data_IF_848586592357
#
_entry.id   IF_848586592357
#
_cell.length_a   1.000
_cell.length_b   1.000
_cell.length_c   1.000
_cell.angle_alpha   90.00
_cell.angle_beta   90.00
_cell.angle_gamma   90.00
#
_symmetry.space_group_name_H-M   'P 1'
#
loop_
_entity.id
_entity.type
_entity.pdbx_description
1 polymer ?
#
# COMPACT_ATOMS: atom_id res chain seq x y z
N UNK A 1 64.34 -48.28 -10.56
CA UNK A 1 63.28 -47.88 -10.86
C UNK A 1 62.39 -47.54 -10.02
N UNK A 2 61.79 -46.89 -9.62
CA UNK A 2 60.76 -46.54 -8.75
C UNK A 2 59.85 -45.34 -9.39
N UNK A 3 58.41 -46.37 -10.09
CA UNK A 3 57.44 -45.29 -10.50
C UNK A 3 56.52 -44.40 -9.41
N UNK A 4 56.51 -43.08 -9.73
CA UNK A 4 55.82 -42.44 -8.51
C UNK A 4 54.52 -42.39 -9.98
N UNK A 5 53.47 -43.25 -8.59
CA UNK A 5 51.99 -42.48 -9.58
C UNK A 5 51.80 -41.04 -9.96
N UNK A 6 51.45 -40.32 -10.87
CA UNK A 6 51.00 -39.07 -11.04
C UNK A 6 49.52 -39.02 -10.69
N UNK A 7 49.51 -37.78 -9.76
CA UNK A 7 47.81 -37.70 -9.04
C UNK A 7 47.09 -37.06 -10.46
N UNK A 8 46.34 -37.32 -10.99
CA UNK A 8 45.79 -37.10 -11.96
C UNK A 8 45.24 -35.38 -10.99
N UNK A 9 44.94 -34.02 -11.79
CA UNK A 9 44.60 -33.01 -10.67
C UNK A 9 43.00 -33.07 -11.00
N UNK A 10 42.51 -32.96 -9.96
CA UNK A 10 40.68 -33.30 -9.48
C UNK A 10 40.00 -31.62 -10.54
N UNK A 11 39.28 -32.61 -10.99
CA UNK A 11 38.37 -31.97 -12.23
C UNK A 11 37.07 -31.02 -11.41
N UNK A 12 37.73 -29.79 -10.83
CA UNK A 12 37.01 -28.33 -10.44
C UNK A 12 35.79 -28.68 -10.98
N UNK A 13 34.84 -29.08 -11.04
CA UNK A 13 33.71 -28.83 -12.20
C UNK A 13 32.92 -28.01 -11.71
N UNK A 14 33.29 -26.77 -12.62
CA UNK A 14 32.62 -25.56 -12.44
C UNK A 14 31.06 -25.72 -12.22
N UNK A 15 30.41 -25.18 -11.49
CA UNK A 15 28.96 -25.22 -11.16
C UNK A 15 28.42 -25.07 -12.37
N UNK A 16 26.91 -25.66 -12.43
CA UNK A 16 26.63 -25.66 -13.96
C UNK A 16 25.47 -24.11 -13.57
N UNK A 17 25.91 -23.73 -14.55
CA UNK A 17 25.17 -21.83 -14.73
C UNK A 17 23.57 -21.85 -14.48
N UNK A 18 22.91 -22.94 -14.49
CA UNK A 18 21.99 -23.01 -13.84
C UNK A 18 21.82 -23.51 -12.30
N UNK A 19 22.44 -23.53 -11.40
CA UNK A 19 22.41 -24.19 -10.08
C UNK A 19 22.50 -23.30 -9.58
N UNK A 20 21.05 -23.01 -8.69
CA UNK A 20 21.05 -22.08 -7.53
C UNK A 20 22.08 -21.67 -6.57
N UNK A 21 23.23 -21.15 -6.69
CA UNK A 21 23.97 -21.23 -5.43
C UNK A 21 23.34 -20.83 -4.32
N UNK A 22 23.14 -21.48 -2.89
CA UNK A 22 22.32 -21.05 -1.26
C UNK A 22 23.56 -21.33 -0.78
N UNK A 23 23.49 -19.46 -0.48
CA UNK A 23 24.49 -19.88 1.40
C UNK A 23 23.68 -20.15 2.01
N UNK A 24 24.24 -20.92 3.82
CA UNK A 24 23.12 -21.18 4.40
C UNK A 24 22.03 -21.43 4.16
N UNK A 25 21.13 -21.34 5.10
CA UNK A 25 19.46 -21.15 5.52
C UNK A 25 18.92 -20.05 4.22
N UNK A 26 18.62 -20.48 3.03
CA UNK A 26 17.36 -19.63 2.23
C UNK A 26 18.62 -18.17 1.63
N UNK A 27 19.45 -18.41 1.71
CA UNK A 27 20.33 -17.06 1.13
C UNK A 27 20.56 -17.52 -0.57
N UNK A 28 20.41 -16.87 -1.20
CA UNK A 28 20.94 -17.05 -2.55
C UNK A 28 21.58 -16.08 -3.31
N UNK A 29 22.76 -16.61 -3.61
CA UNK A 29 23.98 -15.76 -3.98
C UNK A 29 24.33 -15.46 -5.24
N UNK A 30 23.45 -16.65 -6.43
CA UNK A 30 23.61 -16.14 -7.83
C UNK A 30 21.84 -16.80 -8.39
N UNK A 31 21.87 -15.06 -8.74
CA UNK A 31 20.50 -14.83 -9.01
C UNK A 31 20.39 -14.38 -10.75
N UNK A 32 20.02 -14.67 -11.88
CA UNK A 32 19.77 -14.43 -12.82
C UNK A 32 18.23 -13.69 -13.79
N UNK A 33 17.50 -13.36 -13.44
CA UNK A 33 15.79 -13.42 -13.74
C UNK A 33 15.99 -13.32 -15.06
N UNK A 34 17.61 -12.41 -15.79
CA UNK A 34 17.06 -11.84 -16.80
C UNK A 34 17.31 -12.97 -17.86
N UNK A 35 18.39 -13.88 -17.37
CA UNK A 35 18.60 -14.89 -18.32
C UNK A 35 17.00 -16.13 -18.42
N UNK A 36 16.57 -16.05 -19.66
CA UNK A 36 15.81 -16.72 -20.24
C UNK A 36 15.49 -18.56 -19.57
N UNK A 37 16.68 -19.10 -19.57
CA UNK A 37 17.04 -20.51 -19.36
C UNK A 37 16.95 -21.09 -18.03
N UNK A 38 17.92 -19.81 -17.26
CA UNK A 38 17.88 -20.02 -15.90
C UNK A 38 16.71 -19.45 -15.16
N UNK A 39 15.58 -18.60 -15.74
CA UNK A 39 14.18 -18.35 -15.40
C UNK A 39 13.15 -19.47 -15.72
N UNK A 40 13.27 -20.28 -16.97
CA UNK A 40 12.26 -20.85 -17.20
C UNK A 40 12.65 -22.17 -16.58
N UNK A 41 13.39 -22.46 -15.86
CA UNK A 41 13.95 -23.70 -15.10
C UNK A 41 14.04 -24.01 -13.31
N UNK A 42 14.09 -22.57 -12.88
CA UNK A 42 14.48 -22.45 -11.56
C UNK A 42 13.59 -21.04 -11.21
N UNK A 43 14.39 -19.97 -11.79
CA UNK A 43 13.97 -18.39 -11.56
C UNK A 43 12.55 -18.67 -10.98
N UNK A 44 11.60 -18.02 -12.05
CA UNK A 44 9.93 -18.52 -11.87
C UNK A 44 9.10 -18.90 -10.65
N UNK A 45 10.13 -20.34 -10.50
CA UNK A 45 9.65 -20.97 -9.77
C UNK A 45 9.36 -20.30 -8.08
N UNK A 46 10.70 -20.30 -7.82
CA UNK A 46 11.12 -19.66 -6.61
C UNK A 46 10.81 -18.18 -6.78
N UNK A 47 10.44 -17.37 -7.64
CA UNK A 47 9.99 -15.66 -7.76
C UNK A 47 8.57 -16.10 -7.24
N UNK A 48 7.57 -16.73 -7.72
CA UNK A 48 6.54 -17.03 -7.65
C UNK A 48 5.94 -17.13 -6.17
N UNK A 49 6.74 -18.58 -5.55
CA UNK A 49 7.04 -18.50 -4.47
C UNK A 49 7.07 -17.33 -3.33
N UNK A 50 8.22 -16.82 -3.58
CA UNK A 50 8.13 -15.57 -2.96
C UNK A 50 7.16 -14.56 -3.10
N UNK A 51 6.66 -14.57 -4.54
CA UNK A 51 5.41 -13.10 -4.64
C UNK A 51 4.33 -14.05 -3.55
N UNK A 52 3.72 -14.94 -3.33
CA UNK A 52 2.70 -15.73 -2.81
C UNK A 52 2.97 -15.34 -1.56
N UNK A 53 3.56 -15.89 -0.96
CA UNK A 53 3.88 -15.49 0.91
C UNK A 53 4.25 -13.99 1.15
N UNK A 54 4.75 -13.19 -0.26
CA UNK A 54 4.55 -11.66 -0.14
C UNK A 54 3.44 -10.79 0.47
N UNK A 55 2.28 -11.19 -0.97
CA UNK A 55 0.89 -10.78 -1.01
C UNK A 55 0.70 -11.39 0.44
N UNK A 56 0.53 -12.47 0.86
CA UNK A 56 -0.06 -13.00 2.39
C UNK A 56 0.11 -11.78 3.15
N UNK A 57 1.56 -11.77 3.43
CA UNK A 57 2.76 -11.36 4.44
C UNK A 57 1.78 -9.52 4.42
N UNK A 58 1.79 -9.08 3.22
CA UNK A 58 1.68 -7.63 2.96
C UNK A 58 -0.31 -7.58 3.36
N UNK A 59 -0.79 -8.31 3.13
CA UNK A 59 -2.39 -8.67 3.39
C UNK A 59 -2.50 -8.57 4.68
N UNK A 60 -2.18 -9.14 5.24
CA UNK A 60 -2.35 -9.25 6.73
C UNK A 60 -1.40 -7.61 7.41
N UNK A 61 -0.40 -7.20 6.92
CA UNK A 61 0.12 -5.95 7.31
C UNK A 61 -1.00 -4.57 6.79
N UNK A 62 -1.29 -4.65 6.26
CA UNK A 62 -2.43 -3.51 5.81
C UNK A 62 -3.65 -4.02 6.63
N UNK A 63 -4.06 -5.28 6.70
CA UNK A 63 -5.38 -5.58 7.61
C UNK A 63 -5.02 -4.65 9.06
N UNK A 64 -4.17 -4.90 9.61
CA UNK A 64 -3.36 -4.14 10.90
C UNK A 64 -3.46 -2.97 10.85
N UNK A 65 -2.45 -2.33 9.45
CA UNK A 65 -2.72 -0.94 9.46
C UNK A 65 -3.88 0.03 9.56
N UNK A 66 -4.93 -0.67 9.27
CA UNK A 66 -6.35 0.13 8.42
C UNK A 66 -7.50 -1.04 9.58
N UNK A 67 -6.87 -1.89 10.70
CA UNK A 67 -7.65 -2.22 11.56
C UNK A 67 -8.57 -0.82 12.42
N UNK A 68 -7.87 -0.09 12.87
CA UNK A 68 -8.63 1.38 13.57
C UNK A 68 -9.91 2.03 13.08
N UNK A 69 -9.55 1.63 11.29
CA UNK A 69 -10.57 2.10 10.18
C UNK A 69 -12.13 1.37 10.99
N UNK A 70 -12.31 0.54 11.03
CA UNK A 70 -13.26 -0.28 11.46
C UNK A 70 -13.78 -0.40 13.14
N UNK A 71 -12.25 -0.88 13.62
CA UNK A 71 -12.60 -0.76 15.31
C UNK A 71 -13.12 0.36 16.10
N UNK A 72 -12.63 1.55 15.95
CA UNK A 72 -12.69 3.16 16.07
C UNK A 72 -14.67 3.16 16.19
N UNK A 73 -15.08 2.89 15.18
CA UNK A 73 -16.68 2.91 14.94
C UNK A 73 -17.45 1.87 16.40
N UNK A 74 -16.60 0.93 16.16
CA UNK A 74 -17.34 -0.22 17.01
C UNK A 74 -17.04 -0.14 18.72
N UNK A 75 -15.84 0.51 18.61
CA UNK A 75 -15.73 1.54 20.46
C UNK A 75 -16.89 2.02 21.11
N UNK A 76 -16.90 3.42 19.93
CA UNK A 76 -18.05 4.22 20.70
C UNK A 76 -19.73 3.56 20.23
N UNK A 77 -19.85 2.54 19.54
CA UNK A 77 -21.30 2.12 19.13
C UNK A 77 -21.27 1.06 20.57
N UNK A 78 -20.27 0.46 20.82
CA UNK A 78 -19.97 -0.96 21.84
C UNK A 78 -19.65 -1.39 23.18
N UNK A 79 -19.03 -0.34 23.77
CA UNK A 79 -17.57 0.17 24.65
C UNK A 79 -18.15 1.07 25.62
N UNK A 80 -18.69 1.89 25.13
CA UNK A 80 -19.32 3.45 25.97
C UNK A 80 -17.81 4.38 25.94
N UNK A 81 -16.75 4.23 25.38
CA UNK A 81 -16.03 4.94 25.61
C UNK A 81 -16.31 6.63 24.52
N UNK A 82 -16.50 7.32 25.75
CA UNK A 82 -16.93 8.49 25.32
C UNK A 82 -16.09 9.25 24.25
N UNK A 83 -15.80 9.08 23.53
CA UNK A 83 -14.63 9.62 22.44
C UNK A 83 -15.63 10.58 21.40
N UNK A 84 -15.08 11.45 21.34
CA UNK A 84 -15.48 12.64 19.90
C UNK A 84 -15.47 11.92 18.39
N UNK A 85 -15.95 12.48 18.02
CA UNK A 85 -16.04 12.13 16.29
C UNK A 85 -14.65 12.59 16.04
N UNK A 86 -14.44 13.43 16.55
CA UNK A 86 -12.27 14.10 16.16
C UNK A 86 -11.47 13.37 16.45
N UNK A 87 -11.64 12.77 18.06
CA UNK A 87 -10.57 11.46 18.79
C UNK A 87 -10.57 10.31 17.72
N UNK A 88 -12.07 9.96 17.15
CA UNK A 88 -12.04 8.89 16.46
C UNK A 88 -11.31 9.01 15.08
N UNK A 89 -11.48 9.98 14.50
CA UNK A 89 -10.94 10.41 13.09
C UNK A 89 -8.99 10.08 13.32
N UNK A 90 -8.70 11.01 14.70
CA UNK A 90 -7.60 10.99 14.80
C UNK A 90 -6.81 9.34 15.41
N UNK A 91 -7.64 8.52 16.02
CA UNK A 91 -7.25 7.36 15.83
C UNK A 91 -7.15 6.91 14.82
N UNK A 92 -8.12 6.52 13.92
CA UNK A 92 -7.78 5.94 12.22
C UNK A 92 -6.52 6.56 11.23
N UNK A 93 -6.49 8.46 11.49
CA UNK A 93 -5.41 9.08 10.99
C UNK A 93 -4.18 8.65 11.25
N UNK A 94 -3.59 8.54 12.83
CA UNK A 94 -1.85 8.14 13.31
C UNK A 94 -1.68 7.12 12.80
N UNK A 95 -2.16 5.76 12.26
CA UNK A 95 -1.68 4.70 11.83
C UNK A 95 -0.86 4.61 10.76
N UNK A 96 -1.93 5.90 9.90
CA UNK A 96 -1.27 5.98 8.53
C UNK A 96 0.12 7.23 8.38
N UNK A 97 -0.20 7.97 9.28
CA UNK A 97 1.01 8.83 9.88
C UNK A 97 2.53 7.71 9.56
N UNK A 98 2.11 7.08 10.96
CA UNK A 98 3.38 6.11 11.56
C UNK A 98 3.65 5.37 10.73
N UNK A 99 2.84 4.63 9.26
CA UNK A 99 2.93 4.03 8.32
C UNK A 99 3.76 4.24 6.85
N UNK A 100 3.20 5.95 7.11
CA UNK A 100 3.86 6.74 6.17
C UNK A 100 5.73 6.89 6.23
N UNK A 101 6.15 7.27 8.03
CA UNK A 101 7.20 7.78 8.21
C UNK A 101 7.98 6.24 7.74
N UNK A 102 7.47 5.10 8.68
CA UNK A 102 7.83 3.92 8.68
C UNK A 102 8.14 3.31 7.05
N UNK A 103 7.55 3.85 6.32
CA UNK A 103 7.87 3.19 4.76
C UNK A 103 9.67 3.83 4.48
N UNK A 104 9.93 4.61 5.01
CA UNK A 104 11.40 5.37 4.47
C UNK A 104 12.97 3.96 5.09
N UNK A 105 12.67 3.80 6.69
CA UNK A 105 13.17 3.04 6.94
C UNK A 105 12.98 1.30 6.48
N UNK A 106 11.92 0.53 6.04
CA UNK A 106 11.64 -0.36 5.49
C UNK A 106 11.96 -0.49 4.27
N UNK A 107 12.25 0.47 3.28
CA UNK A 107 12.56 0.21 1.73
C UNK A 107 14.48 -0.09 2.30
N UNK A 108 14.93 0.31 3.02
CA UNK A 108 16.61 -0.10 3.24
C UNK A 108 16.58 -1.11 3.88
N UNK A 109 15.59 -1.51 4.64
CA UNK A 109 15.69 -2.90 5.41
C UNK A 109 15.61 -4.54 4.69
N UNK A 110 15.54 -4.69 3.39
CA UNK A 110 15.48 -5.19 2.53
C UNK A 110 16.68 -5.20 1.73
N UNK A 111 17.46 -4.32 1.61
CA UNK A 111 18.78 -4.34 1.18
C UNK A 111 19.84 -4.64 2.36
N UNK A 112 19.24 -4.74 3.48
CA UNK A 112 20.59 -4.74 4.86
C UNK A 112 20.25 -5.95 5.29
N UNK A 113 19.31 -6.58 5.61
CA UNK A 113 18.59 -7.90 6.45
C UNK A 113 18.47 -8.90 5.57
N UNK A 114 18.12 -8.94 4.24
CA UNK A 114 17.41 -9.81 3.73
C UNK A 114 15.95 -9.67 3.32
N UNK A 115 15.26 -9.73 2.50
CA UNK A 115 13.69 -9.73 1.74
C UNK A 115 12.90 -10.58 2.84
N UNK A 116 13.31 -12.30 3.21
CA UNK A 116 12.79 -13.05 4.24
C UNK A 116 12.48 -12.75 5.48
N UNK A 117 13.88 -12.25 5.53
CA UNK A 117 14.61 -12.00 7.30
C UNK A 117 13.50 -10.74 7.69
N UNK A 118 13.45 -9.85 6.96
CA UNK A 118 12.72 -8.58 7.42
C UNK A 118 11.14 -8.67 6.96
N UNK A 119 10.86 -9.73 6.41
CA UNK A 119 9.49 -9.80 6.13
C UNK A 119 8.95 -10.64 7.54
N UNK A 120 9.99 -11.44 8.27
CA UNK A 120 9.62 -12.28 9.61
C UNK A 120 9.41 -11.38 10.75
N UNK A 121 10.38 -10.35 10.70
CA UNK A 121 10.39 -9.22 11.64
C UNK A 121 9.03 -8.56 11.52
N UNK A 122 8.55 -7.84 10.21
CA UNK A 122 7.67 -6.91 10.55
C UNK A 122 6.33 -7.65 10.65
N UNK A 123 6.31 -9.21 9.98
CA UNK A 123 4.87 -9.89 10.53
C UNK A 123 4.92 -10.06 12.06
N UNK A 124 6.45 -10.44 12.71
CA UNK A 124 6.37 -10.25 14.21
C UNK A 124 5.37 -8.64 14.81
N UNK A 125 6.47 -7.96 14.26
CA UNK A 125 5.93 -6.92 14.87
C UNK A 125 4.21 -6.53 14.89
N UNK A 126 3.35 -6.95 13.94
CA UNK A 126 1.92 -7.12 13.93
C UNK A 126 1.65 -7.22 15.02
N UNK A 127 2.43 -8.47 15.99
CA UNK A 127 1.24 -8.95 17.04
C UNK A 127 1.13 -7.43 18.11
N UNK A 128 2.50 -6.46 18.05
CA UNK A 128 2.28 -5.47 19.10
C UNK A 128 0.87 -4.83 19.35
N UNK A 129 0.02 -4.13 17.76
CA UNK A 129 -0.84 -3.44 18.11
C UNK A 129 -2.00 -4.07 18.16
N UNK A 130 -1.89 -5.15 17.99
CA UNK A 130 -3.32 -6.55 18.06
C UNK A 130 -3.17 -6.98 19.79
N UNK A 131 -2.25 -6.99 20.17
CA UNK A 131 -2.48 -7.94 21.05
C UNK A 131 -2.90 -6.16 22.29
N UNK A 132 -1.92 -5.10 22.09
CA UNK A 132 -2.40 -4.14 23.59
C UNK A 132 -3.80 -3.12 22.71
N UNK A 133 -4.24 -3.59 21.34
CA UNK A 133 -5.62 -3.34 21.07
C UNK A 133 -6.91 -4.62 22.15
N UNK A 134 -6.54 -5.69 22.01
CA UNK A 134 -7.15 -6.39 22.51
C UNK A 134 -7.08 -6.40 24.51
N UNK A 135 -5.37 -5.94 24.81
CA UNK A 135 -5.62 -5.59 26.40
C UNK A 135 -6.51 -4.04 26.96
N UNK A 136 -6.18 -3.57 26.00
CA UNK A 136 -6.93 -2.10 26.14
C UNK A 136 -8.74 -2.16 26.33
N UNK A 137 -9.13 -2.57 24.99
CA UNK A 137 -10.51 -2.76 24.91
C UNK A 137 -11.48 -3.92 26.20
N UNK A 138 -9.78 -4.32 26.78
CA UNK A 138 -10.76 -5.27 27.75
C UNK A 138 -10.86 -4.74 29.26
N UNK A 139 -10.39 -3.27 28.74
CA UNK A 139 -10.15 -2.33 30.62
C UNK A 139 -11.03 -1.21 30.12
N UNK A 140 -12.18 -0.92 30.74
CA UNK A 140 -13.04 0.59 30.60
C UNK A 140 -12.27 1.65 31.23
N UNK A 141 -11.56 1.30 32.06
CA UNK A 141 -10.47 2.53 32.19
C UNK A 141 -9.34 2.99 31.17
N UNK A 142 -9.22 2.56 30.62
CA UNK A 142 -8.11 2.73 29.24
C UNK A 142 -8.13 4.03 29.15
N UNK A 143 -7.48 4.82 29.06
CA UNK A 143 -7.71 6.58 28.50
C UNK A 143 -7.40 7.16 27.16
N UNK A 144 -7.94 7.60 26.57
CA UNK A 144 -8.11 8.33 24.96
C UNK A 144 -6.23 8.30 24.56
N UNK A 145 -5.48 8.86 25.01
CA UNK A 145 -3.94 8.66 24.63
C UNK A 145 -3.12 7.59 24.87
N UNK A 146 -3.82 6.17 25.29
CA UNK A 146 -3.32 4.91 25.33
C UNK A 146 -3.62 4.28 24.15
N UNK A 147 -5.31 4.12 24.01
CA UNK A 147 -5.65 3.86 22.26
C UNK A 147 -5.01 4.80 21.32
N UNK A 148 -4.88 6.00 21.58
CA UNK A 148 -3.98 7.12 20.34
C UNK A 148 -2.61 5.93 20.06
N UNK A 149 -1.63 5.96 21.13
CA UNK A 149 -0.24 5.64 21.25
C UNK A 149 -0.65 3.86 20.42
N UNK A 150 -1.43 2.96 21.10
CA UNK A 150 -1.75 1.92 20.09
C UNK A 150 -1.87 1.55 19.19
N UNK A 151 -2.85 2.74 18.47
CA UNK A 151 -2.76 3.21 17.51
C UNK A 151 -1.82 3.56 16.57
N UNK A 152 -0.44 4.19 16.90
CA UNK A 152 0.19 4.25 16.00
C UNK A 152 1.07 3.18 15.96
N UNK A 153 1.50 2.22 16.74
CA UNK A 153 1.97 1.07 16.82
C UNK A 153 1.57 0.48 15.41
N UNK A 154 0.22 0.13 14.68
CA UNK A 154 -0.52 -0.11 13.82
C UNK A 154 0.22 0.42 12.52
N UNK A 155 1.07 1.22 12.25
CA UNK A 155 1.45 2.23 11.68
C UNK A 155 2.38 0.85 11.03
N UNK A 156 2.98 0.06 11.76
CA UNK A 156 3.94 -1.11 10.96
C UNK A 156 3.82 -2.11 10.26
N UNK A 157 2.45 -2.32 10.13
CA UNK A 157 1.85 -2.62 9.23
C UNK A 157 2.27 -1.68 7.56
N UNK A 158 1.64 -0.67 7.65
CA UNK A 158 1.78 0.31 7.05
C UNK A 158 3.32 0.57 6.21
N UNK A 159 4.25 0.09 6.84
CA UNK A 159 5.78 -0.08 6.56
C UNK A 159 5.92 -1.25 5.75
N UNK A 160 5.55 -1.88 5.66
CA UNK A 160 5.42 -3.45 4.77
C UNK A 160 5.58 -3.55 3.28
N UNK A 161 4.31 -2.65 3.22
CA UNK A 161 4.11 -2.16 1.74
C UNK A 161 5.80 -1.83 0.96
N UNK A 162 6.75 -0.96 1.53
CA UNK A 162 8.32 -0.31 1.43
C UNK A 162 8.95 -1.93 1.03
N UNK A 163 8.92 -2.71 1.77
CA UNK A 163 9.92 -3.47 2.01
C UNK A 163 9.50 -4.58 1.03
N UNK A 164 8.18 -4.92 0.72
CA UNK A 164 7.48 -5.54 0.33
C UNK A 164 7.78 -5.66 -1.10
N UNK A 165 7.82 -4.24 -1.89
CA UNK A 165 7.73 -4.16 -3.21
C UNK A 165 8.82 -3.83 -3.39
N UNK A 166 10.06 -3.55 -2.79
CA UNK A 166 11.53 -3.56 -2.90
C UNK A 166 11.81 -5.13 -3.22
N UNK A 167 11.45 -6.35 -1.89
CA UNK A 167 11.61 -7.10 -2.18
C UNK A 167 11.31 -7.58 -3.38
N UNK A 168 9.99 -8.18 -3.74
CA UNK A 168 9.36 -9.19 -5.19
C UNK A 168 10.61 -8.01 -6.31
N UNK A 169 10.72 -6.74 -6.55
CA UNK A 169 11.46 -6.11 -7.33
C UNK A 169 12.35 -6.86 -7.70
N UNK A 170 13.53 -7.55 -7.13
CA UNK A 170 14.56 -8.15 -6.98
C UNK A 170 14.69 -9.54 -7.66
N UNK A 171 13.69 -10.48 -7.38
CA UNK A 171 13.04 -11.38 -8.24
C UNK A 171 12.31 -12.01 -9.37
N UNK A 172 12.13 -10.57 -9.65
CA UNK A 172 11.92 -10.76 -11.13
C UNK A 172 12.47 -10.17 -12.56
N UNK A 173 12.52 -10.46 -13.48
CA UNK A 173 12.96 -9.75 -14.78
C UNK A 173 12.18 -8.91 -15.17
N UNK A 174 12.86 -8.02 -15.72
CA UNK A 174 12.07 -7.00 -16.37
C UNK A 174 10.90 -6.39 -16.75
N UNK A 175 11.01 -7.63 -17.59
CA UNK A 175 9.40 -7.98 -18.72
C UNK A 175 8.38 -8.22 -17.97
N UNK A 176 8.60 -8.88 -16.77
CA UNK A 176 7.36 -9.71 -15.96
C UNK A 176 7.48 -8.23 -14.53
N UNK A 177 8.08 -8.11 -14.20
CA UNK A 177 8.43 -6.97 -13.32
C UNK A 177 7.02 -5.67 -12.52
N UNK A 178 6.67 -5.73 -13.67
CA UNK A 178 5.45 -5.07 -13.25
C UNK A 178 4.01 -5.66 -13.48
N UNK A 179 3.86 -7.12 -13.53
CA UNK A 179 2.91 -7.77 -13.33
C UNK A 179 2.95 -8.00 -11.98
N UNK A 180 3.98 -8.38 -11.30
CA UNK A 180 4.80 -8.75 -10.19
C UNK A 180 4.44 -8.25 -8.65
N UNK A 181 4.59 -6.96 -9.40
CA UNK A 181 4.56 -5.89 -8.44
C UNK A 181 2.95 -5.12 -8.28
N UNK A 182 2.46 -4.96 -9.35
CA UNK A 182 0.55 -5.06 -9.22
C UNK A 182 0.32 -6.23 -8.90
N UNK A 183 0.64 -7.38 -8.91
CA UNK A 183 -0.45 -8.57 -8.23
C UNK A 183 0.00 -8.28 -6.05
N UNK A 184 1.52 -7.81 -6.06
CA UNK A 184 1.97 -7.93 -4.75
C UNK A 184 1.04 -6.36 -4.24
N UNK A 185 0.74 -5.38 -4.84
CA UNK A 185 0.51 -4.35 -4.12
C UNK A 185 -1.38 -4.43 -4.01
N UNK A 186 -1.71 -5.16 -5.17
CA UNK A 186 -3.18 -5.14 -5.24
C UNK A 186 -3.73 -5.79 -3.96
N UNK A 187 -2.84 -7.82 -4.23
CA UNK A 187 -3.47 -8.44 -3.13
C UNK A 187 -2.90 -7.50 -1.16
N UNK A 188 -1.96 -6.89 -1.30
CA UNK A 188 -2.02 -5.86 0.07
C UNK A 188 -3.29 -5.07 -0.23
N UNK A 189 -3.59 -4.70 -0.52
CA UNK A 189 -4.53 -3.25 -0.93
C UNK A 189 -6.21 -4.50 -0.50
N UNK A 190 -6.29 -5.47 -0.99
CA UNK A 190 -7.05 -6.33 -0.23
C UNK A 190 -7.19 -6.52 1.25
N UNK A 191 -6.34 -6.07 1.90
CA UNK A 191 -5.91 -6.82 3.33
C UNK A 191 -7.07 -5.05 3.86
N UNK A 192 -6.92 -4.03 3.31
CA UNK A 192 -8.29 -3.25 3.73
C UNK A 192 -9.61 -4.01 3.97
N UNK A 193 -10.23 -4.38 2.55
CA UNK A 193 -11.20 -4.65 2.38
C UNK A 193 -11.28 -5.81 3.61
N UNK A 194 -10.23 -6.70 3.28
CA UNK A 194 -10.50 -8.23 4.14
C UNK A 194 -10.76 -7.57 5.94
N UNK A 195 -10.30 -6.83 6.28
CA UNK A 195 -10.65 -6.29 7.94
C UNK A 195 -11.79 -5.66 7.80
N UNK A 196 -12.14 -4.29 7.20
CA UNK A 196 -13.74 -3.99 7.34
C UNK A 196 -14.65 -4.94 7.33
N UNK A 197 -14.45 -6.06 6.24
CA UNK A 197 -15.65 -7.05 6.45
C UNK A 197 -15.38 -8.11 7.56
N UNK A 198 -14.07 -8.83 7.30
CA UNK A 198 -14.08 -9.80 8.57
C UNK A 198 -14.13 -9.71 9.80
N UNK A 199 -13.65 -8.26 10.59
CA UNK A 199 -13.73 -8.07 11.76
C UNK A 199 -14.97 -7.64 12.18
N UNK A 200 -16.25 -7.09 12.00
CA UNK A 200 -17.52 -7.25 12.17
C UNK A 200 -17.88 -8.83 12.44
N UNK A 201 -17.88 -9.53 11.67
CA UNK A 201 -18.06 -10.95 11.46
C UNK A 201 -17.29 -11.69 12.65
N UNK A 202 -16.10 -11.55 12.91
CA UNK A 202 -15.29 -12.49 14.24
C UNK A 202 -15.65 -11.58 15.65
N UNK A 203 -16.32 -10.18 15.38
CA UNK A 203 -16.34 -10.07 17.32
C UNK A 203 -17.73 -9.94 17.21
N UNK A 204 -18.50 -10.45 16.47
CA UNK A 204 -19.85 -10.42 16.17
C UNK A 204 -20.81 -9.05 16.41
N UNK A 205 -20.64 -8.44 15.92
CA UNK A 205 -20.94 -7.05 15.37
C UNK A 205 -21.88 -7.24 14.51
N UNK A 206 -21.88 -8.58 14.06
CA UNK A 206 -23.04 -8.57 12.60
C UNK A 206 -22.31 -8.27 11.09
N UNK A 207 -22.93 -8.18 10.06
CA UNK A 207 -22.58 -7.71 9.09
C UNK A 207 -22.75 -8.62 7.76
N UNK A 208 -22.38 -8.38 6.24
CA UNK A 208 -22.53 -9.50 5.60
C UNK A 208 -24.00 -9.25 4.65
N UNK A 209 -24.56 -7.58 4.84
CA UNK A 209 -26.13 -7.65 4.41
C UNK A 209 -27.04 -8.25 5.56
N UNK A 210 -26.68 -9.15 6.82
CA UNK A 210 -27.38 -9.80 7.41
C UNK A 210 -27.46 -10.80 7.49
N UNK A 211 -26.60 -11.50 6.88
CA UNK A 211 -26.47 -12.73 6.23
C UNK A 211 -25.86 -13.23 7.91
N UNK A 212 -25.20 -12.84 8.25
CA UNK A 212 -24.62 -13.02 9.44
C UNK A 212 -25.01 -11.76 10.66
N UNK A 213 -25.86 -12.78 11.61
CA UNK A 213 -26.51 -11.99 12.87
C UNK A 213 -25.42 -11.42 14.04
N UNK A 214 -25.83 -10.16 14.61
CA UNK A 214 -24.84 -9.74 15.45
C UNK A 214 -25.27 -10.99 16.82
N UNK A 215 -23.84 -11.09 17.65
CA UNK A 215 -23.28 -12.10 18.70
C UNK A 215 -24.64 -12.04 19.96
N UNK A 216 -25.28 -12.55 20.39
CA UNK A 216 -26.24 -12.96 21.51
C UNK A 216 -25.27 -12.47 22.82
N UNK A 217 -24.38 -12.47 22.50
CA UNK A 217 -22.95 -12.25 23.71
C UNK A 217 -22.76 -11.07 24.03
N UNK A 218 -22.51 -10.34 22.75
CA UNK A 218 -22.06 -8.66 22.57
C UNK A 218 -21.43 -9.18 21.75
N UNK A 219 -20.62 -7.68 21.36
CA UNK A 219 -19.27 -7.10 20.58
C UNK A 219 -18.07 -7.56 21.40
N UNK A 220 -17.44 -8.36 20.62
CA UNK A 220 -16.20 -9.01 21.78
C UNK A 220 -14.76 -8.49 20.93
N UNK A 221 -14.27 -6.71 20.73
CA UNK A 221 -13.34 -6.79 19.92
C UNK A 221 -11.98 -7.10 20.20
N UNK A 222 -11.39 -7.69 21.60
CA UNK A 222 -10.27 -8.36 21.72
C UNK A 222 -10.31 -9.28 20.99
N UNK A 223 -11.42 -10.31 20.62
CA UNK A 223 -11.17 -11.22 19.67
C UNK A 223 -10.24 -10.96 18.47
N UNK A 224 -11.01 -9.69 17.86
CA UNK A 224 -9.99 -9.17 16.76
C UNK A 224 -8.74 -9.41 16.79
N UNK A 225 -8.20 -8.45 17.92
CA UNK A 225 -6.81 -8.20 18.05
C UNK A 225 -6.06 -10.01 18.70
N UNK A 226 -6.68 -11.12 19.19
CA UNK A 226 -5.96 -11.63 19.14
C UNK A 226 -6.13 -12.57 18.21
N UNK A 227 -7.11 -12.89 16.91
CA UNK A 227 -7.19 -13.44 15.60
C UNK A 227 -6.30 -12.74 14.42
N UNK A 228 -6.08 -11.25 14.39
CA UNK A 228 -4.85 -10.33 14.02
C UNK A 228 -3.42 -10.78 14.50
N UNK A 229 -3.08 -11.19 15.61
CA UNK A 229 -2.03 -11.65 16.41
C UNK A 229 -1.54 -12.91 15.75
N UNK A 230 -2.77 -13.64 16.30
CA UNK A 230 -2.40 -15.59 15.55
C UNK A 230 -2.10 -15.27 13.78
N UNK A 231 -2.55 -14.53 12.55
CA UNK A 231 -2.73 -14.20 11.47
C UNK A 231 -0.63 -13.75 11.31
N UNK A 232 -0.61 -12.55 12.03
CA UNK A 232 0.86 -11.90 12.07
C UNK A 232 1.81 -12.94 12.52
N UNK A 233 1.95 -14.08 13.18
CA UNK A 233 2.60 -15.26 13.43
C UNK A 233 2.43 -16.48 12.62
N UNK A 234 1.65 -16.56 11.78
CA UNK A 234 1.48 -17.24 10.47
C UNK A 234 1.83 -16.67 9.56
N UNK A 235 1.76 -15.43 9.10
CA UNK A 235 2.45 -14.74 8.53
C UNK A 235 4.23 -14.63 8.12
N UNK A 236 4.80 -14.25 9.23
CA UNK A 236 6.05 -14.60 10.17
C UNK A 236 6.57 -16.12 9.87
N UNK A 237 5.66 -17.18 10.12
CA UNK A 237 6.19 -18.20 10.19
C UNK A 237 6.13 -18.64 8.11
N UNK A 238 5.25 -18.29 7.76
CA UNK A 238 5.27 -19.01 6.30
C UNK A 238 6.13 -18.03 5.72
N UNK A 239 6.84 -16.67 5.99
CA UNK A 239 7.87 -15.89 5.53
C UNK A 239 9.22 -16.96 5.87
N UNK A 240 9.18 -17.31 6.77
CA UNK A 240 10.22 -18.10 7.22
C UNK A 240 10.78 -19.10 6.86
N UNK A 241 8.99 -20.03 6.85
CA UNK A 241 9.86 -21.62 6.25
C UNK A 241 9.78 -21.38 4.82
N UNK A 242 9.25 -20.49 4.19
CA UNK A 242 8.87 -20.56 2.18
C UNK A 242 9.20 -19.22 1.66
N UNK A 243 9.62 -18.18 2.36
CA UNK A 243 10.87 -17.24 1.40
C UNK A 243 11.76 -17.20 1.26
N UNK A 244 12.12 -16.81 0.54
CA UNK A 244 14.15 -16.78 0.35
C UNK A 244 14.93 -15.59 0.31
N UNK A 245 16.27 -15.21 0.99
CA UNK A 245 16.68 -13.94 0.83
C UNK A 245 17.67 -14.42 -0.61
N UNK A 246 17.70 -12.88 -0.70
CA UNK A 246 18.54 -12.32 -2.31
C UNK A 246 20.18 -11.77 -2.04
N UNK A 247 21.13 -12.54 -2.39
CA UNK A 247 22.44 -11.72 -2.03
C UNK A 247 23.05 -10.34 -2.71
N UNK A 248 22.05 -10.63 -4.13
CA UNK A 248 22.20 -9.43 -4.66
C UNK A 248 21.19 -8.35 -4.51
N UNK A 249 20.13 -7.82 -3.29
CA UNK A 249 19.72 -7.08 -3.24
C UNK A 249 20.42 -6.33 -2.27
N UNK A 250 21.92 -6.55 -1.73
CA UNK A 250 22.28 -5.96 -1.27
C UNK A 250 23.03 -4.42 -1.97
N UNK A 251 21.97 -3.46 -2.06
CA UNK A 251 22.14 -2.11 -2.67
C UNK A 251 22.75 -0.98 -1.72
N UNK A 252 23.37 -0.01 -1.97
CA UNK A 252 24.17 1.19 -1.13
C UNK A 252 23.09 2.33 -1.37
N UNK A 253 22.40 2.52 0.01
CA UNK A 253 21.51 3.63 0.36
C UNK A 253 21.89 4.90 0.17
N UNK A 254 23.20 4.96 -0.72
CA UNK A 254 23.50 6.54 -1.00
C UNK A 254 23.09 6.58 -2.40
N UNK A 255 23.13 5.68 -3.14
CA UNK A 255 22.74 5.64 -4.60
C UNK A 255 20.80 6.32 -4.94
N UNK A 256 19.87 5.75 -3.85
CA UNK A 256 18.82 6.15 -3.24
C UNK A 256 18.15 7.61 -3.09
N UNK A 257 19.24 8.21 -2.45
CA UNK A 257 18.98 9.49 -1.88
C UNK A 257 18.89 10.95 -3.47
N UNK A 258 19.87 10.29 -4.59
CA UNK A 258 20.38 10.96 -5.48
C UNK A 258 18.95 11.36 -5.85
N UNK A 259 18.05 10.54 -5.99
CA UNK A 259 16.47 10.92 -7.01
C UNK A 259 15.46 12.16 -6.05
N UNK A 260 16.00 12.88 -4.59
CA UNK A 260 14.98 13.61 -4.23
C UNK A 260 15.15 15.26 -4.73
N UNK A 261 16.42 15.16 -6.29
CA UNK A 261 16.61 16.59 -6.85
C UNK A 261 16.34 16.51 -7.77
N UNK A 262 15.27 15.65 -8.09
CA UNK A 262 14.60 15.31 -9.69
C UNK A 262 13.07 16.08 -9.18
N UNK A 263 13.12 16.97 -9.56
CA UNK A 263 11.67 17.89 -10.50
C UNK A 263 10.53 16.59 -10.63
N UNK A 264 10.43 15.77 -11.61
CA UNK A 264 9.74 14.74 -11.50
C UNK A 264 9.04 13.79 -10.40
N UNK A 265 10.22 13.36 -9.24
CA UNK A 265 10.05 12.92 -8.19
C UNK A 265 9.00 13.43 -7.05
N UNK A 266 8.69 15.20 -7.39
CA UNK A 266 7.82 15.84 -6.25
C UNK A 266 6.94 15.70 -7.11
N UNK A 267 6.48 15.71 -8.44
CA UNK A 267 5.65 15.79 -9.33
C UNK A 267 4.82 14.28 -9.27
N UNK A 268 5.30 13.32 -9.24
CA UNK A 268 4.62 11.75 -9.53
C UNK A 268 4.21 11.88 -7.54
N UNK A 269 5.05 12.25 -6.76
CA UNK A 269 4.82 11.95 -5.72
C UNK A 269 3.33 12.51 -5.25
N UNK A 270 3.48 13.88 -5.57
CA UNK A 270 2.20 14.80 -5.55
C UNK A 270 1.19 14.03 -6.30
N UNK A 271 0.86 13.35 -7.39
CA UNK A 271 -0.06 12.59 -7.76
C UNK A 271 -0.34 11.20 -7.10
N UNK A 272 0.70 10.96 -6.69
CA UNK A 272 0.59 9.66 -5.69
C UNK A 272 -0.44 10.10 -4.52
N UNK A 273 0.11 11.40 -3.88
CA UNK A 273 -1.00 11.33 -2.69
C UNK A 273 -2.07 11.28 -3.08
N UNK A 274 -2.88 12.11 -4.67
CA UNK A 274 -4.30 12.22 -5.18
C UNK A 274 -4.57 10.94 -5.35
N UNK A 275 -3.60 9.11 -5.72
CA UNK A 275 -4.06 8.09 -5.90
C UNK A 275 -4.24 7.25 -4.70
N UNK A 276 -3.22 7.41 -4.11
CA UNK A 276 -3.01 6.14 -3.34
C UNK A 276 -3.42 6.81 -2.03
N UNK A 277 -2.71 8.11 -2.01
CA UNK A 277 -3.48 8.46 -0.25
C UNK A 277 -4.80 8.45 -0.03
N UNK A 278 -5.67 8.93 -1.30
CA UNK A 278 -7.01 8.92 -1.50
C UNK A 278 -7.34 7.26 -1.14
N UNK A 279 -6.92 6.46 -1.55
CA UNK A 279 -7.29 5.36 -1.53
C UNK A 279 -7.34 5.08 0.04
N UNK A 280 -6.29 4.81 0.53
CA UNK A 280 -5.94 4.76 2.27
C UNK A 280 -6.79 5.69 2.55
N UNK A 281 -6.72 7.02 2.89
CA UNK A 281 -7.61 7.96 3.34
C UNK A 281 -8.59 7.80 3.29
N UNK A 282 -9.70 7.49 2.53
CA UNK A 282 -10.95 7.28 1.84
C UNK A 282 -11.04 5.85 2.33
N UNK A 283 -10.45 4.82 2.20
CA UNK A 283 -10.32 3.71 2.93
C UNK A 283 -10.88 3.36 4.55
N UNK A 284 -10.00 3.96 5.06
CA UNK A 284 -9.65 4.64 6.70
C UNK A 284 -10.78 5.09 7.40
N UNK A 285 -11.29 6.08 6.42
CA UNK A 285 -12.65 7.32 6.65
C UNK A 285 -13.48 6.68 6.70
N UNK A 286 -14.25 5.87 5.59
CA UNK A 286 -15.49 5.78 4.98
C UNK A 286 -16.15 4.51 5.94
N UNK A 287 -15.87 3.91 6.98
CA UNK A 287 -16.94 3.43 8.11
C UNK A 287 -17.50 4.72 8.94
N UNK A 288 -16.48 5.20 9.65
CA UNK A 288 -16.59 6.41 10.71
C UNK A 288 -18.12 7.52 9.34
N UNK A 289 -17.75 7.76 8.38
CA UNK A 289 -17.92 8.44 7.70
C UNK A 289 -19.99 7.89 7.29
N UNK A 290 -20.10 6.25 7.23
CA UNK A 290 -21.26 6.07 7.40
C UNK A 290 -22.11 6.26 8.59
N UNK A 291 -21.14 5.82 9.53
CA UNK A 291 -21.65 5.82 10.92
C UNK A 291 -22.53 7.26 11.09
N UNK A 292 -21.29 8.73 10.80
CA UNK A 292 -22.06 9.72 11.48
C UNK A 292 -22.66 10.38 10.69
N UNK A 293 -22.73 10.33 9.23
CA UNK A 293 -23.73 10.86 8.28
C UNK A 293 -24.74 10.58 7.99
N UNK A 294 -24.86 8.64 8.22
CA UNK A 294 -26.19 7.73 7.75
C UNK A 294 -26.45 6.96 8.73
N UNK A 295 -26.98 7.37 10.26
CA UNK A 295 -26.61 6.60 11.44
C UNK A 295 -27.40 5.14 11.34
N UNK A 296 -28.67 5.30 10.61
CA UNK A 296 -29.50 4.66 9.83
C UNK A 296 -28.88 2.77 9.22
N UNK A 297 -27.56 3.81 8.52
CA UNK A 297 -26.78 2.62 7.83
C UNK A 297 -26.21 1.81 8.65
N UNK A 298 -25.78 0.49 8.63
CA UNK A 298 -24.80 -0.52 9.30
C UNK A 298 -23.77 -0.11 8.44
N UNK A 299 -23.12 0.45 9.21
CA UNK A 299 -21.26 0.63 8.65
C UNK A 299 -20.68 -0.91 8.29
N UNK A 300 -20.49 -1.82 8.81
CA UNK A 300 -20.11 -3.02 8.66
C UNK A 300 -20.66 -3.59 7.57
N UNK A 301 -21.43 -3.24 6.62
CA UNK A 301 -22.42 -4.04 5.41
C UNK A 301 -21.49 -3.72 4.51
N UNK A 302 -21.00 -2.13 4.46
CA UNK A 302 -20.79 -1.45 3.45
C UNK A 302 -19.02 -0.83 3.14
N UNK A 303 -18.72 -0.81 4.50
CA UNK A 303 -16.79 -0.25 4.54
C UNK A 303 -16.20 -1.02 3.67
N UNK A 304 -16.37 -2.09 3.60
CA UNK A 304 -15.38 -2.97 2.58
C UNK A 304 -15.47 -2.96 1.36
N UNK A 305 -16.90 -2.46 0.66
CA UNK A 305 -16.90 -1.92 -0.82
C UNK A 305 -15.83 -1.15 -1.32
N UNK A 306 -15.65 -0.32 -0.55
CA UNK A 306 -14.67 0.62 -0.98
C UNK A 306 -13.01 0.35 -1.67
N UNK A 307 -13.17 -0.12 -0.43
CA UNK A 307 -11.06 -1.16 -0.69
C UNK A 307 -10.98 -1.88 -1.10
N UNK A 308 -12.94 -2.95 -1.21
CA UNK A 308 -12.70 -3.62 -2.45
C UNK A 308 -12.50 -3.35 -3.73
N UNK A 309 -13.40 -2.67 -4.28
CA UNK A 309 -13.62 -2.22 -5.55
C UNK A 309 -12.57 -1.42 -5.84
N UNK A 310 -11.87 -0.51 -5.34
CA UNK A 310 -10.55 0.09 -5.48
C UNK A 310 -9.03 -0.80 -5.59
N UNK A 311 -9.23 -1.83 -4.94
CA UNK A 311 -8.26 -2.41 -4.95
C UNK A 311 -8.69 -3.34 -6.59
N UNK A 312 -9.26 -4.17 -6.39
CA UNK A 312 -9.49 -4.55 -7.84
C UNK A 312 -9.20 -3.54 -9.17
N UNK A 313 -9.78 -2.41 -9.36
CA UNK A 313 -9.59 -1.54 -10.07
C UNK A 313 -8.09 -1.32 -10.63
N UNK A 314 -7.30 -1.28 -9.47
CA UNK A 314 -5.61 -0.99 -9.92
C UNK A 314 -5.24 -1.87 -11.05
N UNK A 315 -5.03 -3.30 -10.91
CA UNK A 315 -4.32 -3.76 -12.07
C UNK A 315 -4.93 -3.23 -13.75
N UNK A 316 -6.29 -2.80 -13.22
CA UNK A 316 -7.27 -2.41 -14.12
C UNK A 316 -6.62 -0.78 -14.82
N UNK A 317 -6.58 -0.32 -14.10
CA UNK A 317 -5.74 1.32 -14.38
C UNK A 317 -4.44 1.09 -14.73
N UNK A 318 -3.62 -0.06 -14.63
CA UNK A 318 -1.91 -0.57 -14.94
C UNK A 318 -2.17 -0.83 -16.58
N UNK A 319 -3.07 -1.96 -16.92
CA UNK A 319 -3.55 -2.40 -17.79
C UNK A 319 -4.02 -1.12 -18.96
N UNK A 320 -4.81 -0.36 -18.18
CA UNK A 320 -5.09 0.68 -19.61
C UNK A 320 -4.41 1.81 -19.90
N UNK A 321 -3.19 2.17 -18.77
CA UNK A 321 -2.21 3.22 -19.10
C UNK A 321 -1.32 2.57 -19.70
N UNK A 322 -1.05 1.08 -20.00
CA UNK A 322 0.10 0.26 -20.99
C UNK A 322 -0.68 0.77 -22.51
N UNK A 323 -1.71 0.47 -22.94
CA UNK A 323 -3.05 0.94 -23.83
C UNK A 323 -2.80 2.35 -24.59
N UNK A 324 -3.26 3.03 -23.67
CA UNK A 324 -3.85 4.21 -23.88
C UNK A 324 -2.85 5.58 -23.39
N UNK A 325 -1.86 5.18 -23.08
CA UNK A 325 -0.46 6.18 -22.01
C UNK A 325 -1.12 6.22 -20.83
N UNK A 326 0.02 6.29 -19.42
CA UNK A 326 -0.44 6.56 -18.01
C UNK A 326 -0.50 8.03 -18.14
N UNK A 327 -0.15 9.18 -18.70
CA UNK A 327 -0.35 10.19 -18.91
C UNK A 327 -1.76 10.67 -18.72
N UNK A 328 -2.36 10.17 -20.10
CA UNK A 328 -3.59 10.50 -20.47
C UNK A 328 -4.80 9.65 -19.56
N UNK A 329 -4.41 8.73 -19.19
CA UNK A 329 -5.17 7.65 -17.85
C UNK A 329 -5.36 8.51 -16.98
N UNK A 330 -4.15 8.64 -16.44
CA UNK A 330 -3.94 10.12 -15.02
C UNK A 330 -4.43 11.06 -14.84
N UNK A 331 -4.52 11.72 -16.06
CA UNK A 331 -5.38 13.02 -16.42
C UNK A 331 -6.63 12.72 -16.10
N UNK A 332 -7.52 12.13 -17.11
CA UNK A 332 -9.15 11.80 -16.61
C UNK A 332 -9.36 11.00 -15.69
N UNK A 333 -8.61 10.17 -15.18
CA UNK A 333 -8.89 9.80 -13.73
C UNK A 333 -9.20 10.74 -12.29
N UNK A 334 -8.38 12.10 -12.52
CA UNK A 334 -8.59 12.89 -11.53
C UNK A 334 -9.54 13.89 -12.32
N UNK A 335 -10.23 13.79 -13.40
CA UNK A 335 -11.18 14.93 -13.75
C UNK A 335 -12.36 14.18 -13.15
N UNK A 336 -12.34 12.37 -13.06
CA UNK A 336 -13.00 11.59 -12.97
C UNK A 336 -13.58 11.74 -11.08
N UNK A 337 -11.95 11.91 -10.72
CA UNK A 337 -12.45 11.82 -9.51
C UNK A 337 -12.74 13.08 -8.11
N UNK A 338 -12.46 14.50 -9.27
CA UNK A 338 -12.90 15.69 -8.94
C UNK A 338 -14.37 15.63 -9.16
N UNK A 339 -14.84 15.04 -10.34
CA UNK A 339 -16.22 14.91 -10.49
C UNK A 339 -17.27 14.50 -9.91
N UNK A 340 -16.49 13.05 -9.48
CA UNK A 340 -17.23 11.87 -8.21
C UNK A 340 -17.21 12.30 -7.00
N UNK A 341 -16.14 13.65 -6.47
CA UNK A 341 -16.12 14.14 -5.46
C UNK A 341 -17.22 15.40 -5.35
N UNK A 342 -17.63 15.94 -6.45
CA UNK A 342 -19.02 16.61 -6.29
C UNK A 342 -20.03 15.76 -5.97
N UNK A 343 -20.24 15.04 -6.57
CA UNK A 343 -21.59 13.92 -6.64
C UNK A 343 -21.44 13.68 -4.74
N UNK A 344 -20.29 13.58 -4.44
CA UNK A 344 -20.36 12.97 -2.80
C UNK A 344 -20.47 14.12 -2.26
N UNK A 345 -20.67 15.38 -2.34
CA UNK A 345 -20.82 16.41 -1.86
C UNK A 345 -22.42 16.99 -1.86
N UNK A 346 -22.39 16.84 -3.17
CA UNK A 346 -24.55 16.76 -2.89
C UNK A 346 -24.81 15.84 -2.44
N UNK A 347 -24.64 14.86 -2.18
CA UNK A 347 -24.95 13.24 -1.49
C UNK A 347 -25.09 13.40 -0.21
N UNK A 348 -24.27 14.02 0.38
CA UNK A 348 -23.96 14.11 1.74
C UNK A 348 -24.99 15.40 2.13
N UNK A 349 -25.07 16.69 1.56
CA UNK A 349 -25.86 17.79 1.90
C UNK A 349 -27.13 17.49 1.60
N UNK A 350 -27.36 16.37 0.49
CA UNK A 350 -28.98 15.88 0.32
C UNK A 350 -29.41 14.86 1.36
N UNK A 351 -28.58 14.13 2.60
CA UNK A 351 -28.66 12.87 3.20
C UNK A 351 -28.87 11.92 1.89
N UNK A 352 -28.52 11.33 1.29
CA UNK A 352 -28.76 10.56 0.20
C UNK A 352 -28.35 9.47 0.21
N UNK A 353 -28.64 8.68 1.31
CA UNK A 353 -27.63 7.40 1.41
C UNK A 353 -27.00 6.49 -0.04
N UNK A 354 -27.99 6.20 -0.68
CA UNK A 354 -27.66 5.83 -2.19
C UNK A 354 -27.28 6.53 -2.92
N UNK A 355 -26.86 7.62 -3.44
CA UNK A 355 -26.42 9.00 -4.28
C UNK A 355 -24.68 8.46 -3.62
N UNK A 356 -25.10 8.70 -2.19
CA UNK A 356 -23.46 8.92 -1.59
C UNK A 356 -22.15 7.77 -1.60
N UNK A 357 -23.30 6.16 -1.15
CA UNK A 357 -22.53 5.38 -2.01
C UNK A 357 -22.22 5.03 -3.37
N UNK A 358 -23.02 5.25 -4.20
CA UNK A 358 -22.73 5.38 -5.67
C UNK A 358 -21.69 5.86 -5.90
N UNK A 359 -21.72 7.35 -5.69
CA UNK A 359 -20.65 8.14 -5.82
C UNK A 359 -19.21 7.97 -4.93
N UNK A 360 -19.52 7.71 -4.00
CA UNK A 360 -18.02 7.18 -2.79
C UNK A 360 -17.45 5.78 -3.86
N UNK A 361 -18.34 4.89 -4.04
CA UNK A 361 -17.52 3.61 -5.11
C UNK A 361 -16.81 4.13 -6.38
N UNK A 362 -17.46 4.96 -7.07
CA UNK A 362 -16.71 5.46 -8.29
C UNK A 362 -15.90 6.20 -7.82
N UNK A 363 -15.53 6.94 -6.97
CA UNK A 363 -13.82 7.87 -6.13
C UNK A 363 -13.43 6.78 -6.25
N UNK A 364 -13.39 5.20 -4.78
CA UNK A 364 -13.12 4.04 -5.13
C UNK A 364 -12.20 3.46 -6.08
N UNK A 365 -13.26 3.42 -7.18
CA UNK A 365 -12.82 3.08 -8.53
C UNK A 365 -11.99 3.90 -9.21
N UNK A 366 -12.19 5.51 -9.47
CA UNK A 366 -10.98 5.91 -10.05
C UNK A 366 -9.88 6.26 -8.89
N UNK A 367 -9.63 6.41 -7.74
CA UNK A 367 -8.40 5.96 -6.92
C UNK A 367 -7.32 5.01 -7.10
N UNK A 368 -8.49 3.73 -7.27
CA UNK A 368 -7.44 2.25 -7.99
C UNK A 368 -7.05 2.58 -9.46
N UNK A 369 -7.74 2.97 -10.24
CA UNK A 369 -7.37 3.08 -11.65
C UNK A 369 -5.81 4.06 -11.63
N UNK A 370 -6.41 5.21 -11.12
CA UNK A 370 -5.20 6.56 -10.69
C UNK A 370 -3.69 5.90 -10.40
N UNK A 371 -4.62 4.86 -9.18
CA UNK A 371 -2.96 4.42 -8.40
C UNK A 371 -2.33 3.15 -9.58
N UNK A 372 -2.65 2.46 -10.59
CA UNK A 372 -2.25 1.90 -11.47
C UNK A 372 -1.65 2.38 -12.51
N UNK A 373 -2.02 3.54 -12.88
CA UNK A 373 -1.58 4.53 -13.73
C UNK A 373 -0.56 5.23 -13.69
N UNK A 374 -0.51 5.86 -12.46
CA UNK A 374 0.47 6.82 -11.98
C UNK A 374 1.86 5.85 -11.67
N UNK A 375 1.75 4.61 -10.92
CA UNK A 375 2.54 3.83 -10.73
C UNK A 375 3.37 3.40 -11.69
N UNK A 376 2.62 3.14 -13.15
CA UNK A 376 3.37 2.92 -14.20
C UNK A 376 4.24 4.03 -15.29
N UNK A 377 3.36 5.02 -14.77
CA UNK A 377 4.63 6.90 -15.33
C UNK A 377 5.63 6.77 -14.92
N UNK A 378 5.62 6.38 -13.43
CA UNK A 378 7.01 6.42 -12.98
C UNK A 378 8.47 5.47 -13.46
N UNK A 379 8.35 4.40 -13.75
CA UNK A 379 9.41 4.37 -14.97
C UNK A 379 9.82 4.43 -15.95
N UNK A 380 8.99 4.77 -16.75
CA UNK A 380 8.79 5.71 -17.86
C UNK A 380 9.33 7.08 -18.04
N UNK A 381 8.36 8.17 -17.06
CA UNK A 381 9.49 9.19 -17.10
C UNK A 381 10.88 9.08 -16.70
N UNK A 382 11.37 8.87 -15.61
CA UNK A 382 13.12 8.37 -15.36
C UNK A 382 13.84 7.81 -15.97
N UNK A 383 13.08 6.91 -17.43
CA UNK A 383 13.95 6.25 -18.43
C UNK A 383 14.36 7.34 -19.46
N UNK A 384 13.29 7.67 -19.40
CA UNK A 384 13.22 8.92 -20.74
C UNK A 384 13.67 10.38 -20.12
N UNK A 385 13.78 10.96 -18.72
CA UNK A 385 14.72 11.80 -18.46
C UNK A 385 16.20 11.18 -18.75
N UNK A 386 16.52 9.92 -18.65
CA UNK A 386 17.92 9.55 -18.69
C UNK A 386 18.28 9.60 -19.86
N UNK A 387 17.91 8.87 -20.84
CA UNK A 387 17.70 9.08 -22.09
C UNK A 387 18.55 10.62 -22.82
N UNK A 388 17.45 11.50 -22.10
CA UNK A 388 17.64 12.80 -23.17
C UNK A 388 18.58 13.62 -22.48
N UNK A 389 19.46 12.79 -20.74
CA UNK A 389 20.79 13.40 -20.25
C UNK A 389 21.81 12.77 -21.03
N UNK A 390 21.51 11.59 -21.50
CA UNK A 390 22.61 11.40 -21.89
C UNK A 390 22.70 11.37 -23.66
N UNK A 391 22.18 11.94 -24.14
CA UNK A 391 21.95 12.24 -25.99
C UNK A 391 22.67 11.13 -26.10
N UNK A 392 23.64 11.11 -27.14
CA UNK A 392 24.33 10.57 -28.18
C UNK A 392 25.62 9.35 -27.38
N UNK A 393 25.15 9.23 -26.11
CA UNK A 393 26.10 8.48 -25.15
C UNK A 393 25.34 7.07 -25.18
N UNK A 394 25.64 6.10 -24.33
CA UNK A 394 25.34 4.94 -24.25
C UNK A 394 24.10 4.80 -23.58
N UNK A 395 23.14 4.61 -24.50
CA UNK A 395 21.33 4.12 -24.54
C UNK A 395 21.34 3.36 -23.27
N UNK A 396 22.33 1.86 -23.33
CA UNK A 396 21.97 1.03 -22.27
C UNK A 396 22.08 1.78 -20.85
N UNK A 397 23.09 1.89 -20.63
CA UNK A 397 23.82 2.71 -19.26
C UNK A 397 22.72 3.53 -19.30
N UNK A 398 22.09 4.44 -19.81
CA UNK A 398 21.32 5.61 -19.59
C UNK A 398 20.31 5.02 -19.13
N UNK A 399 19.09 3.56 -20.01
CA UNK A 399 18.22 2.83 -19.05
C UNK A 399 18.47 1.85 -18.15
N UNK A 400 19.38 1.91 -17.71
CA UNK A 400 19.59 1.35 -16.53
C UNK A 400 19.87 2.17 -15.77
N UNK A 401 20.39 2.98 -15.48
CA UNK A 401 20.67 4.56 -14.26
C UNK A 401 18.65 4.50 -14.41
N UNK A 402 18.20 4.75 -15.52
CA UNK A 402 17.02 5.38 -15.51
C UNK A 402 16.44 4.36 -14.50
N UNK A 403 16.17 3.27 -14.78
CA UNK A 403 15.50 1.96 -14.20
C UNK A 403 15.85 2.08 -12.55
N UNK A 404 17.18 2.30 -11.68
CA UNK A 404 17.45 2.28 -11.13
C UNK A 404 16.92 3.76 -9.62
N UNK A 405 16.90 4.79 -10.49
CA UNK A 405 16.43 5.94 -9.97
C UNK A 405 14.93 5.78 -9.64
N UNK A 406 13.95 5.59 -10.97
CA UNK A 406 12.68 4.72 -11.27
C UNK A 406 12.51 3.92 -9.90
N UNK A 407 13.02 3.01 -9.19
CA UNK A 407 12.78 1.89 -8.25
C UNK A 407 12.92 2.61 -6.97
N UNK A 408 13.80 3.39 -6.96
CA UNK A 408 14.02 4.77 -5.33
C UNK A 408 13.28 5.48 -5.65
N UNK A 409 12.34 6.18 -7.11
CA UNK A 409 11.42 7.03 -6.51
C UNK A 409 10.19 6.31 -6.09
N UNK A 410 9.75 4.89 -6.40
CA UNK A 410 8.43 4.42 -6.11
C UNK A 410 8.70 4.44 -4.63
N UNK A 411 9.55 3.98 -3.94
CA UNK A 411 9.78 4.00 -2.52
C UNK A 411 9.25 5.56 -2.00
N UNK A 412 9.86 6.25 -2.40
CA UNK A 412 10.02 7.66 -1.83
C UNK A 412 8.41 8.09 -1.94
N UNK A 413 8.12 8.00 -3.66
CA UNK A 413 6.51 8.41 -3.66
C UNK A 413 5.51 7.56 -2.86
N UNK A 414 5.64 6.50 -2.50
CA UNK A 414 5.06 5.48 -1.94
C UNK A 414 4.90 5.88 -0.40
N UNK A 415 5.82 6.52 0.11
CA UNK A 415 5.52 6.78 1.81
C UNK A 415 5.33 8.26 1.63
N UNK A 416 5.03 9.34 0.87
CA UNK A 416 4.60 10.30 0.46
C UNK A 416 2.78 10.35 0.33
N UNK A 417 2.53 9.57 -0.89
CA UNK A 417 1.53 9.08 -0.63
C UNK A 417 0.60 8.14 0.03
N UNK A 418 1.61 7.77 1.09
CA UNK A 418 0.51 7.03 2.53
C UNK A 418 0.50 8.25 3.60
N UNK A 419 1.17 9.25 3.65
CA UNK A 419 0.99 10.11 3.93
C UNK A 419 0.26 11.29 3.91
N UNK A 420 -0.34 10.81 2.69
CA UNK A 420 -2.01 12.35 1.83
C UNK A 420 -3.06 11.21 2.71
N UNK A 421 -2.88 9.79 2.95
CA UNK A 421 -3.57 8.92 3.63
C UNK A 421 -4.25 9.75 4.82
N UNK A 422 -2.84 9.73 5.73
CA UNK A 422 -3.28 10.99 7.26
C UNK A 422 -3.72 11.94 6.88
N UNK A 423 -3.29 12.38 6.14
CA UNK A 423 -3.50 14.14 5.48
C UNK A 423 -5.25 14.07 5.21
N UNK A 424 -6.07 13.18 4.61
CA UNK A 424 -7.38 13.13 4.77
C UNK A 424 -8.21 13.20 5.71
N UNK A 425 -7.85 11.69 6.26
CA UNK A 425 -8.31 11.27 7.70
C UNK A 425 -8.32 12.60 8.76
N UNK A 426 -6.92 13.04 8.84
CA UNK A 426 -6.70 14.08 9.71
C UNK A 426 -7.41 15.82 9.80
N UNK A 427 -7.74 15.68 8.34
CA UNK A 427 -8.64 16.86 7.88
C UNK A 427 -9.74 17.07 8.72
N UNK A 428 -10.57 15.78 8.32
CA UNK A 428 -11.80 15.24 9.26
C UNK A 428 -11.85 15.24 10.16
N UNK A 429 -10.72 14.92 10.77
CA UNK A 429 -10.43 15.24 12.38
C UNK A 429 -10.33 16.83 13.15
N UNK A 430 -9.60 17.27 12.26
CA UNK A 430 -9.25 19.19 12.38
C UNK A 430 -10.83 19.54 12.26
N UNK A 431 -10.83 19.69 11.57
CA UNK A 431 -12.63 19.98 11.00
C UNK A 431 -13.60 19.53 12.39
N UNK A 432 -13.40 18.11 12.98
CA UNK A 432 -14.29 17.87 14.09
C UNK A 432 -14.12 18.71 15.23
N UNK A 433 -12.60 19.22 15.22
CA UNK A 433 -12.05 19.70 16.13
C UNK A 433 -12.51 21.73 16.69
N UNK A 434 -12.74 21.94 15.11
CA UNK A 434 -13.31 23.61 15.20
C UNK A 434 -15.45 23.23 15.30
N UNK A 435 -15.62 21.82 15.26
CA UNK A 435 -17.09 21.88 15.66
C UNK A 435 -17.60 21.34 17.16
N UNK A 436 -16.31 21.38 18.05
CA UNK A 436 -16.53 20.75 19.30
C UNK A 436 -16.67 19.30 19.55
N UNK A 437 -15.70 19.08 18.68
CA UNK A 437 -15.47 17.60 18.21
C UNK A 437 -16.21 16.70 17.89
N UNK A 438 -17.53 17.48 16.58
CA UNK A 438 -18.69 16.73 16.17
C UNK A 438 -18.15 16.77 14.43
N UNK A 439 -18.29 16.13 13.92
CA UNK A 439 -18.31 16.11 12.07
C UNK A 439 -19.35 15.94 11.62
N UNK A 440 -20.37 17.24 11.68
CA UNK A 440 -21.58 17.66 10.64
C UNK A 440 -21.37 17.33 9.09
N UNK A 441 -22.42 17.39 8.55
CA UNK A 441 -22.43 17.39 7.22
C UNK A 441 -21.68 18.33 6.32
N UNK A 442 -21.82 19.73 6.98
CA UNK A 442 -20.89 20.84 6.62
C UNK A 442 -19.62 20.69 6.60
N UNK A 443 -19.13 19.80 7.87
CA UNK A 443 -17.76 19.61 8.21
C UNK A 443 -17.12 18.79 6.84
N UNK A 444 -17.66 17.93 6.43
CA UNK A 444 -17.51 16.95 5.66
C UNK A 444 -17.61 17.31 4.60
N UNK A 445 -18.55 17.66 3.77
CA UNK A 445 -18.54 18.74 2.45
C UNK A 445 -17.73 19.70 2.30
N UNK A 446 -16.82 20.67 3.77
CA UNK A 446 -15.86 21.35 3.30
C UNK A 446 -14.58 20.53 3.40
N UNK A 447 -14.41 19.54 4.33
CA UNK A 447 -12.92 18.47 3.62
C UNK A 447 -13.28 18.10 2.33
N UNK A 448 -14.55 17.50 1.41
CA UNK A 448 -14.32 17.02 0.10
C UNK A 448 -14.20 18.27 -1.19
N UNK A 449 -14.64 19.52 -0.84
CA UNK A 449 -13.86 20.77 -1.23
C UNK A 449 -12.45 21.57 -1.04
N UNK A 450 -11.91 20.90 -0.04
CA UNK A 450 -10.33 20.53 -0.09
C UNK A 450 -9.74 20.01 -0.88
N UNK A 451 -10.45 18.74 -0.76
CA UNK A 451 -9.93 17.40 -1.40
C UNK A 451 -9.97 18.04 -3.22
N UNK A 452 -11.15 18.30 -3.49
CA UNK A 452 -11.54 18.45 -4.86
C UNK A 452 -10.59 19.93 -5.83
N UNK A 453 -10.03 21.04 -4.36
CA UNK A 453 -9.29 21.26 -5.06
C UNK A 453 -8.35 20.99 -5.09
N UNK A 454 -7.35 19.78 -4.50
CA UNK A 454 -6.13 19.15 -4.44
C UNK A 454 -6.36 18.67 -5.86
N UNK A 455 -7.83 17.44 -6.37
CA UNK A 455 -7.62 17.32 -7.67
C UNK A 455 -7.37 17.83 -8.68
N UNK A 456 -8.10 19.42 -8.53
CA UNK A 456 -7.67 20.07 -9.78
C UNK A 456 -6.04 20.61 -9.71
N UNK A 457 -5.51 20.64 -8.30
CA UNK A 457 -3.65 20.65 -9.34
C UNK A 457 -3.41 19.42 -9.30
N UNK A 458 -4.19 18.70 -9.00
CA UNK A 458 -3.33 16.94 -9.91
C UNK A 458 -3.51 17.00 -11.86
N UNK A 459 -4.89 17.54 -12.12
CA UNK A 459 -5.28 17.55 -13.60
C UNK A 459 -4.01 18.71 -13.84
N UNK A 460 -4.05 19.91 -13.37
CA UNK A 460 -3.00 20.74 -13.87
C UNK A 460 -1.71 20.60 -14.05
N UNK A 461 -1.03 19.77 -12.75
CA UNK A 461 0.40 19.29 -12.73
C UNK A 461 0.43 17.62 -14.07
N UNK A 462 -0.62 16.72 -13.96
CA UNK A 462 -0.38 16.37 -15.24
C UNK A 462 -0.59 16.71 -16.42
N UNK A 463 -1.66 17.56 -16.31
CA UNK A 463 -1.38 17.86 -18.60
C UNK A 463 -0.68 19.20 -18.04
N UNK A 464 0.45 19.95 -17.89
CA UNK A 464 1.21 20.62 -18.09
C UNK A 464 2.59 19.82 -18.09
N UNK A 465 2.68 19.03 -17.24
CA UNK A 465 4.21 18.40 -17.25
C UNK A 465 4.13 16.83 -18.38
N UNK A 466 3.10 16.53 -18.43
CA UNK A 466 2.89 14.53 -19.33
C UNK A 466 2.12 15.30 -20.40
N UNK A 467 0.82 15.57 -20.25
CA UNK A 467 -0.02 15.46 -21.28
C UNK A 467 -0.12 16.69 -22.65
N UNK A 468 0.55 18.04 -21.85
CA UNK A 468 0.18 18.56 -23.03
C UNK A 468 1.36 18.80 -24.69
N UNK A 469 0.93 19.00 -25.70
CA UNK A 469 1.63 18.82 -26.50
C UNK A 469 2.87 20.01 -26.61
N UNK A 470 3.89 19.97 -26.19
CA UNK A 470 5.09 20.40 -26.21
C UNK A 470 5.92 20.50 -25.08
N UNK A 471 5.34 19.43 -23.96
CA UNK A 471 5.92 19.13 -22.59
C UNK A 471 6.61 18.41 -22.74
N UNK A 472 7.88 19.09 -22.53
CA UNK A 472 9.50 17.79 -22.31
C UNK A 472 9.62 16.16 -22.69
N UNK A 473 7.99 15.64 -22.23
CA UNK A 473 8.01 14.58 -21.96
C UNK A 473 6.72 13.85 -22.82
N UNK A 474 6.32 14.85 -23.54
CA UNK A 474 5.29 14.37 -24.62
C UNK A 474 5.56 13.88 -26.22
N UNK A 475 5.16 12.88 -26.13
CA UNK A 475 5.59 11.64 -27.00
C UNK A 475 6.10 11.12 -27.45
N UNK A 476 6.59 10.59 -25.54
CA UNK A 476 6.93 9.38 -24.80
C UNK A 476 5.75 9.00 -24.72
N UNK A 477 5.22 7.03 -24.75
CA UNK A 477 4.50 6.89 -24.67
C UNK A 477 4.21 6.68 -23.11
N UNK A 478 3.77 7.97 -22.22
CA UNK A 478 4.35 8.03 -20.76
C UNK A 478 2.66 7.86 -20.43
#
# INVERSE_FOLDING_TARGET
MTDTPTLAPAKTTAPSPLAVRRRGSRWIDHWEPEDETFWQRTGRRIARRNLVFSIFAENVAFSVWTLWSISSALLVAHYGFGFTAAQMFFLVAVPNLVGAVLRIPYTFAVPRFGGRNWTVVSGLLLIVPTVLLAVAVSNPGTPYWAFLLIAATAGFGGGNFASSMTNISFFYPDRSKGLALGLNAAGGNIGVALIQLGLPLIVGAGGLFGLVGASAAGVDLARAGWVWAALGVVAAACAWFFMDNLSVSLATFREQITVVRHKHTWIVSWLYIGTFGSFIGYSSAFPLLIQLQFPEVPAANYAFLGALVGSVARPFGGWLADRVGGARVTLWNFVAMAAGTVVVIVAVDAARWPLFLGAFLLVFVTTGIGNGSTFRMIPMIFQQQALRETGDGDRAAALSRGRTEAAAVIGLSSAVGAFGGFVIVATFGVLGLVNDGRVPAGAVATAFVIFLGFYVTCVLLTWWNYARRGSALAGADI
#
